data_IF_694687524700
#
_entry.id   IF_694687524700
#
_cell.length_a   1.000
_cell.length_b   1.000
_cell.length_c   1.000
_cell.angle_alpha   90.00
_cell.angle_beta   90.00
_cell.angle_gamma   90.00
#
_symmetry.space_group_name_H-M   'P 1'
#
loop_
_entity.id
_entity.type
_entity.pdbx_description
1 polymer ?
#
# COMPACT_ATOMS: atom_id res chain seq x y z
N UNK A 1 -35.30 -50.42 11.58
CA UNK A 1 -35.21 -51.09 10.38
C UNK A 1 -35.32 -50.02 9.17
N UNK A 2 -34.40 -50.36 8.05
CA UNK A 2 -34.05 -49.50 7.05
C UNK A 2 -34.78 -48.85 6.11
N UNK A 3 -34.88 -47.85 5.63
CA UNK A 3 -34.79 -47.06 3.86
C UNK A 3 -34.03 -46.07 4.11
N UNK A 4 -32.56 -45.82 3.59
CA UNK A 4 -32.21 -45.42 2.21
C UNK A 4 -32.56 -43.65 2.08
N UNK A 5 -31.97 -43.41 1.96
CA UNK A 5 -31.04 -41.77 1.16
C UNK A 5 -30.32 -42.22 -0.06
N UNK A 6 -29.97 -42.03 -0.74
CA UNK A 6 -29.31 -41.84 -1.89
C UNK A 6 -28.19 -41.22 -2.10
N UNK A 7 -27.10 -41.13 -2.10
CA UNK A 7 -25.51 -40.56 -2.36
C UNK A 7 -25.38 -40.56 -3.64
N UNK A 8 -25.45 -39.23 -3.99
CA UNK A 8 -24.70 -38.39 -5.69
C UNK A 8 -23.78 -38.55 -5.69
N UNK A 9 -22.68 -39.71 -6.64
CA UNK A 9 -21.56 -39.59 -6.98
C UNK A 9 -21.13 -38.72 -7.68
N UNK A 10 -20.59 -37.29 -7.03
CA UNK A 10 -19.87 -36.64 -8.03
C UNK A 10 -18.63 -36.89 -8.85
N UNK A 11 -17.73 -37.01 -10.03
CA UNK A 11 -16.79 -37.48 -10.58
C UNK A 11 -15.46 -36.86 -9.97
N UNK A 12 -14.81 -37.59 -8.97
CA UNK A 12 -13.02 -37.00 -8.81
C UNK A 12 -12.44 -36.80 -10.27
N UNK A 13 -11.86 -35.36 -10.36
CA UNK A 13 -11.03 -34.61 -11.39
C UNK A 13 -9.87 -35.29 -10.52
N UNK A 14 -9.60 -36.37 -11.29
CA UNK A 14 -7.52 -36.90 -11.09
C UNK A 14 -6.96 -35.54 -11.74
N UNK A 15 -6.19 -35.17 -11.12
CA UNK A 15 -4.99 -35.27 -11.48
C UNK A 15 -4.56 -33.40 -11.28
N UNK A 16 -3.69 -33.59 -9.81
CA UNK A 16 -2.74 -32.67 -9.76
C UNK A 16 -1.91 -33.19 -8.54
N UNK A 17 -0.81 -33.82 -9.97
CA UNK A 17 0.47 -34.33 -9.02
C UNK A 17 1.20 -33.20 -8.46
N UNK A 18 1.62 -33.29 -7.29
CA UNK A 18 2.10 -32.27 -6.63
C UNK A 18 4.01 -32.59 -7.39
N UNK A 19 4.20 -31.62 -7.85
CA UNK A 19 6.36 -31.49 -8.17
C UNK A 19 6.67 -30.71 -6.73
N UNK A 20 7.37 -31.96 -6.25
CA UNK A 20 8.12 -31.87 -4.90
C UNK A 20 9.00 -30.65 -5.42
N UNK A 21 8.99 -29.48 -5.16
CA UNK A 21 10.01 -28.60 -5.46
C UNK A 21 11.15 -28.03 -4.08
N UNK A 22 11.37 -29.20 -3.73
CA UNK A 22 12.48 -29.30 -3.23
C UNK A 22 14.04 -28.77 -3.48
N UNK A 23 13.98 -27.09 -3.82
CA UNK A 23 15.46 -27.06 -3.48
C UNK A 23 16.52 -26.78 -2.30
N UNK A 24 17.32 -27.85 -2.21
CA UNK A 24 18.17 -27.49 -0.85
C UNK A 24 18.89 -26.80 -1.07
N UNK A 25 19.09 -25.94 -0.06
CA UNK A 25 19.99 -24.32 -0.35
C UNK A 25 20.97 -24.78 0.33
N UNK A 26 22.66 -24.99 -0.07
CA UNK A 26 23.37 -25.52 0.35
C UNK A 26 24.13 -24.46 0.83
N UNK A 27 23.88 -24.39 2.42
CA UNK A 27 24.90 -23.08 3.59
C UNK A 27 23.85 -23.16 4.84
N UNK A 28 22.83 -23.79 5.12
CA UNK A 28 22.21 -23.63 6.14
C UNK A 28 22.67 -24.73 7.38
N UNK A 29 22.96 -24.29 8.58
CA UNK A 29 23.55 -25.49 9.46
C UNK A 29 22.76 -26.35 9.98
N UNK A 30 21.55 -26.59 9.51
CA UNK A 30 20.52 -27.42 10.53
C UNK A 30 19.53 -27.84 9.30
N UNK A 31 19.57 -28.04 8.21
CA UNK A 31 19.12 -29.34 7.33
C UNK A 31 17.61 -29.12 7.35
N UNK A 32 16.81 -27.60 7.79
CA UNK A 32 15.57 -27.72 7.74
C UNK A 32 14.87 -27.24 6.55
N UNK A 33 14.14 -28.14 6.32
CA UNK A 33 12.94 -28.55 4.92
C UNK A 33 12.31 -27.36 5.20
N UNK A 34 12.42 -26.09 4.64
CA UNK A 34 11.36 -24.84 4.65
C UNK A 34 10.42 -25.20 3.57
N UNK A 35 9.03 -25.57 3.87
CA UNK A 35 7.87 -25.81 3.06
C UNK A 35 8.21 -24.16 2.73
N UNK A 36 8.25 -23.63 1.63
CA UNK A 36 7.77 -22.56 0.54
C UNK A 36 6.88 -21.90 1.64
N UNK A 37 6.58 -20.70 1.59
CA UNK A 37 5.29 -19.84 1.88
C UNK A 37 4.69 -19.37 0.74
N UNK A 38 3.58 -19.24 0.48
CA UNK A 38 3.09 -18.78 -0.84
C UNK A 38 3.08 -17.51 -1.03
N UNK A 39 4.15 -16.90 -0.68
CA UNK A 39 4.54 -15.25 -0.54
C UNK A 39 6.03 -15.46 -0.10
N UNK A 40 6.37 -13.95 -0.80
CA UNK A 40 7.68 -13.65 -0.10
C UNK A 40 8.64 -13.33 1.20
N UNK A 41 8.91 -13.46 2.10
CA UNK A 41 9.24 -12.61 3.71
C UNK A 41 10.86 -12.18 2.98
N UNK A 42 11.60 -12.65 2.68
CA UNK A 42 12.34 -11.54 2.29
C UNK A 42 12.45 -11.46 0.81
N UNK A 43 13.70 -10.58 -0.27
CA UNK A 43 14.13 -10.25 -1.08
C UNK A 43 15.39 -9.59 -1.52
N UNK A 44 16.03 -10.72 -2.68
CA UNK A 44 17.46 -10.16 -2.39
C UNK A 44 17.72 -8.75 -2.88
N UNK A 45 16.84 -8.67 -3.72
CA UNK A 45 17.16 -6.27 -3.94
C UNK A 45 17.25 -5.65 -2.60
N UNK A 46 16.77 -5.94 -1.60
CA UNK A 46 16.54 -5.17 -0.49
C UNK A 46 17.08 -6.38 0.88
N UNK A 47 18.59 -6.31 0.74
CA UNK A 47 19.19 -7.12 1.20
C UNK A 47 18.76 -7.38 2.55
N UNK A 48 18.38 -6.02 4.01
CA UNK A 48 17.92 -6.05 5.24
C UNK A 48 17.30 -7.25 4.95
N UNK A 49 16.04 -7.40 4.59
CA UNK A 49 15.33 -8.21 4.72
C UNK A 49 15.42 -9.87 4.53
N UNK A 50 16.98 -10.08 4.62
CA UNK A 50 17.57 -11.72 4.29
C UNK A 50 18.13 -10.97 5.33
N UNK A 51 18.65 -10.53 5.97
CA UNK A 51 19.58 -10.23 7.45
C UNK A 51 18.67 -10.39 8.56
N UNK A 52 17.33 -10.02 8.31
CA UNK A 52 16.55 -10.00 9.35
C UNK A 52 14.92 -10.58 9.26
N UNK A 53 15.18 -11.92 8.90
CA UNK A 53 14.02 -13.05 8.44
C UNK A 53 12.95 -12.65 9.60
N UNK A 54 11.87 -12.79 9.35
CA UNK A 54 11.15 -12.82 10.84
C UNK A 54 10.66 -14.38 11.02
N UNK A 55 9.99 -14.49 11.98
CA UNK A 55 9.73 -15.80 12.62
C UNK A 55 8.99 -16.91 11.44
N UNK A 56 9.46 -17.83 11.11
CA UNK A 56 8.70 -18.64 10.24
C UNK A 56 8.39 -19.95 11.01
N UNK A 57 7.27 -20.01 10.95
CA UNK A 57 6.54 -20.81 11.53
C UNK A 57 6.88 -22.37 10.72
N UNK A 58 7.67 -23.57 10.92
CA UNK A 58 8.27 -24.67 10.32
C UNK A 58 6.22 -25.52 10.50
N UNK A 59 6.15 -26.78 9.37
CA UNK A 59 4.92 -26.71 8.90
C UNK A 59 4.34 -27.33 10.00
N UNK A 60 4.93 -28.09 11.28
CA UNK A 60 4.03 -28.78 12.60
C UNK A 60 4.06 -27.99 13.39
N UNK A 61 4.33 -26.38 13.16
CA UNK A 61 4.25 -25.45 14.48
C UNK A 61 2.31 -25.50 15.00
N UNK A 62 2.46 -25.43 16.39
CA UNK A 62 1.29 -24.94 16.60
C UNK A 62 0.66 -23.74 16.43
N UNK A 63 1.81 -22.65 16.04
CA UNK A 63 1.42 -21.28 15.89
C UNK A 63 1.53 -20.90 14.74
N UNK A 64 0.32 -20.99 13.69
CA UNK A 64 0.60 -20.75 12.30
C UNK A 64 0.49 -19.62 12.18
N UNK A 65 1.55 -18.43 11.35
CA UNK A 65 1.70 -17.67 10.64
C UNK A 65 0.77 -16.61 11.66
N UNK A 66 1.64 -16.58 12.90
CA UNK A 66 0.97 -15.13 13.90
C UNK A 66 1.25 -13.59 13.64
N UNK A 67 1.06 -13.54 12.27
CA UNK A 67 1.55 -11.76 11.93
C UNK A 67 2.68 -11.82 10.93
N UNK A 68 3.17 -13.28 10.29
CA UNK A 68 3.99 -13.09 9.48
C UNK A 68 4.38 -11.70 8.50
N UNK A 69 5.01 -11.12 8.29
CA UNK A 69 5.15 -10.08 7.23
C UNK A 69 5.58 -10.25 6.12
N UNK A 70 5.35 -9.96 4.80
CA UNK A 70 4.78 -10.29 3.63
C UNK A 70 6.16 -9.14 2.28
N UNK A 71 6.70 -9.50 2.22
CA UNK A 71 7.99 -8.70 1.71
C UNK A 71 6.95 -7.42 0.74
N UNK A 72 6.34 -8.87 -0.31
CA UNK A 72 6.29 -7.67 -1.65
C UNK A 72 4.90 -7.63 -1.93
N UNK A 73 3.74 -7.81 -0.76
CA UNK A 73 2.45 -8.17 -0.73
C UNK A 73 1.39 -7.37 0.13
N UNK A 74 0.85 -6.20 -0.34
CA UNK A 74 0.11 -5.91 1.08
C UNK A 74 -1.36 -6.75 0.74
N UNK A 75 -0.91 -7.69 1.46
CA UNK A 75 -2.54 -8.62 1.75
C UNK A 75 -3.02 -8.57 2.78
N UNK A 76 -4.70 -8.62 2.35
CA UNK A 76 -6.03 -8.04 3.07
C UNK A 76 -6.68 -9.68 3.05
N UNK A 77 -7.41 -9.83 4.07
CA UNK A 77 -8.69 -10.95 3.97
C UNK A 77 -9.58 -10.57 3.17
N UNK A 78 -9.57 -10.03 2.49
CA UNK A 78 -10.41 -9.40 0.84
C UNK A 78 -9.54 -9.74 -0.26
N UNK A 79 -8.61 -9.58 0.02
CA UNK A 79 -7.67 -9.37 -1.35
C UNK A 79 -5.60 -10.21 -0.93
N UNK A 80 -5.96 -11.51 -0.61
CA UNK A 80 -4.95 -12.51 -0.36
C UNK A 80 -3.76 -12.38 -0.75
N UNK A 81 -3.65 -11.67 -1.95
CA UNK A 81 -2.79 -11.72 -3.04
C UNK A 81 -2.40 -10.37 -3.49
N UNK A 82 -2.61 -9.37 -2.29
CA UNK A 82 -2.30 -7.82 -2.64
C UNK A 82 -3.59 -7.46 -4.34
N UNK A 83 -2.83 -6.40 -4.38
CA UNK A 83 -3.61 -5.70 -5.75
C UNK A 83 -2.79 -6.51 -7.12
N UNK A 84 -3.67 -7.09 -7.92
CA UNK A 84 -3.61 -8.02 -9.04
C UNK A 84 -4.33 -7.52 -10.36
N UNK A 85 -4.77 -6.52 -10.02
CA UNK A 85 -5.03 -5.84 -11.41
C UNK A 85 -3.84 -5.22 -12.14
N UNK A 86 -4.21 -5.14 -13.31
CA UNK A 86 -3.00 -4.95 -14.53
C UNK A 86 -1.59 -5.99 -14.03
N UNK A 87 -2.04 -6.93 -13.19
CA UNK A 87 -0.74 -7.55 -13.10
C UNK A 87 0.41 -6.89 -11.95
N UNK A 88 -0.58 -5.85 -11.36
CA UNK A 88 0.44 -5.35 -10.51
C UNK A 88 1.80 -6.56 -9.28
N UNK A 89 0.49 -6.84 -8.28
CA UNK A 89 1.85 -7.41 -7.54
C UNK A 89 2.26 -8.54 -8.49
N UNK A 90 2.51 -8.83 -9.49
CA UNK A 90 3.48 -9.61 -10.34
C UNK A 90 4.80 -8.55 -10.95
N UNK A 91 4.40 -7.63 -11.28
CA UNK A 91 5.57 -6.91 -11.56
C UNK A 91 6.39 -5.78 -10.72
N UNK A 92 5.70 -5.79 -9.43
CA UNK A 92 6.67 -5.24 -8.21
C UNK A 92 7.02 -6.19 -7.64
N UNK A 93 7.41 -7.48 -7.59
CA UNK A 93 7.86 -8.62 -6.79
C UNK A 93 9.74 -8.36 -6.71
N UNK A 94 10.02 -7.55 -6.71
CA UNK A 94 11.63 -6.97 -6.82
C UNK A 94 11.15 -5.79 -5.94
N UNK A 95 10.28 -5.25 -5.44
CA UNK A 95 10.66 -4.36 -4.01
C UNK A 95 9.38 -4.43 -2.75
N UNK A 96 9.99 -3.96 -1.77
CA UNK A 96 9.37 -4.10 -0.59
C UNK A 96 7.91 -3.25 -0.75
N UNK A 97 6.76 -3.65 0.03
CA UNK A 97 5.80 -3.32 -0.10
C UNK A 97 5.64 -1.22 0.07
N UNK A 98 6.99 -1.00 1.05
CA UNK A 98 6.52 0.26 1.12
C UNK A 98 7.71 0.57 0.38
N UNK A 99 8.44 -0.03 -0.68
CA UNK A 99 8.88 0.88 -2.18
C UNK A 99 7.76 0.97 -2.79
N UNK A 100 7.27 -0.48 -3.53
CA UNK A 100 6.00 -0.07 -3.94
C UNK A 100 5.17 1.51 -3.93
N UNK A 101 4.88 1.36 -2.35
CA UNK A 101 4.14 2.61 -2.14
C UNK A 101 5.12 4.09 -2.27
N UNK A 102 6.17 4.35 -2.59
CA UNK A 102 7.09 5.71 -2.98
C UNK A 102 7.00 5.54 -4.37
N UNK A 103 7.29 4.43 -5.27
CA UNK A 103 7.94 4.42 -6.41
C UNK A 103 6.86 5.30 -7.12
N UNK A 104 5.28 5.31 -7.28
CA UNK A 104 4.78 6.68 -8.15
C UNK A 104 5.04 7.56 -8.19
N UNK A 105 5.89 8.38 -7.21
CA UNK A 105 6.77 9.37 -7.70
C UNK A 105 8.35 9.31 -8.16
N UNK A 106 8.72 8.09 -8.17
CA UNK A 106 9.79 7.74 -8.97
C UNK A 106 9.85 7.19 -9.91
N UNK A 107 9.15 8.65 -10.73
CA UNK A 107 8.76 8.31 -12.72
C UNK A 107 10.13 7.80 -13.13
N UNK A 108 11.31 8.56 -13.17
CA UNK A 108 12.31 7.48 -13.84
C UNK A 108 12.84 6.79 -13.49
N UNK A 109 12.70 6.15 -12.28
CA UNK A 109 12.85 4.84 -11.65
C UNK A 109 14.48 4.75 -11.04
N UNK A 110 15.28 5.96 -10.88
CA UNK A 110 16.61 6.24 -10.20
C UNK A 110 17.20 5.78 -9.02
N UNK A 111 15.79 5.85 -7.89
CA UNK A 111 16.03 5.16 -7.03
C UNK A 111 15.65 6.81 -6.16
N UNK A 112 15.61 8.09 -6.59
CA UNK A 112 15.74 9.11 -6.05
C UNK A 112 14.66 10.24 -6.49
N UNK A 113 13.42 10.39 -5.15
CA UNK A 113 12.41 11.42 -5.16
C UNK A 113 13.36 12.36 -4.75
N UNK A 114 12.46 13.65 -5.93
CA UNK A 114 12.71 14.78 -6.11
C UNK A 114 11.84 15.83 -5.60
N UNK A 115 12.10 16.89 -4.63
CA UNK A 115 10.46 17.84 -4.35
C UNK A 115 9.73 17.79 -5.33
N UNK A 116 9.91 18.00 -6.85
CA UNK A 116 9.57 17.90 -7.69
C UNK A 116 8.90 16.94 -7.82
N UNK A 117 8.99 15.63 -8.02
CA UNK A 117 8.75 14.27 -8.31
C UNK A 117 7.22 14.72 -7.61
N UNK A 118 7.35 14.84 -6.27
CA UNK A 118 6.55 14.75 -4.87
C UNK A 118 5.39 15.55 -5.56
N UNK A 119 5.57 17.11 -6.22
CA UNK A 119 4.84 17.98 -6.14
C UNK A 119 3.82 17.47 -7.39
N UNK A 120 4.75 16.91 -8.62
CA UNK A 120 4.26 16.51 -9.57
C UNK A 120 3.08 15.35 -10.00
N UNK A 121 3.62 14.58 -8.74
CA UNK A 121 2.71 13.06 -8.33
C UNK A 121 1.36 13.69 -7.48
N UNK A 122 1.46 14.48 -6.81
CA UNK A 122 0.36 14.88 -6.09
C UNK A 122 -0.76 15.79 -7.32
N UNK A 123 -0.31 16.47 -7.98
CA UNK A 123 -0.93 17.56 -9.06
C UNK A 123 -1.59 16.81 -9.69
N UNK A 124 -1.22 15.35 -10.25
CA UNK A 124 -1.30 14.46 -11.30
C UNK A 124 -3.00 13.46 -10.86
N UNK A 125 -3.04 13.52 -9.59
CA UNK A 125 -4.49 13.16 -9.11
C UNK A 125 -5.11 14.15 -8.79
N UNK A 126 -4.24 15.21 -8.62
CA UNK A 126 -5.45 16.99 -8.59
C UNK A 126 -5.70 17.01 -7.27
N UNK A 127 -4.67 17.61 -6.08
CA UNK A 127 -4.16 18.23 -5.35
C UNK A 127 -4.55 19.32 -6.13
N UNK A 128 -5.14 20.82 -5.67
CA UNK A 128 -4.52 21.89 -5.92
C UNK A 128 -3.27 22.31 -5.92
N UNK A 129 -2.78 23.46 -6.41
CA UNK A 129 -1.02 23.80 -6.33
C UNK A 129 -0.78 24.32 -4.82
N UNK A 130 -1.69 25.03 -3.92
CA UNK A 130 -0.95 25.02 -2.95
C UNK A 130 -1.03 23.80 -1.94
N UNK A 131 -1.89 23.30 -2.10
CA UNK A 131 -2.28 21.91 -1.30
C UNK A 131 -0.46 20.97 -1.54
N UNK A 132 -0.54 20.72 -3.12
CA UNK A 132 0.78 19.89 -3.35
C UNK A 132 2.08 20.63 -3.05
N UNK A 133 1.65 21.84 -2.57
CA UNK A 133 3.42 22.35 -2.57
C UNK A 133 3.35 22.15 -0.77
N UNK A 134 2.68 22.05 0.03
CA UNK A 134 2.35 21.66 1.19
C UNK A 134 2.96 20.50 1.35
N UNK A 135 2.19 19.63 0.57
CA UNK A 135 2.75 18.26 1.07
C UNK A 135 4.42 17.87 0.79
N UNK A 136 4.46 18.48 -0.39
CA UNK A 136 6.51 18.50 -0.54
C UNK A 136 6.54 18.76 0.25
N UNK A 137 6.97 20.31 0.64
CA UNK A 137 7.44 20.63 2.02
C UNK A 137 7.09 19.16 3.10
N UNK A 138 5.74 18.88 3.48
CA UNK A 138 6.38 18.03 4.91
C UNK A 138 6.76 16.80 4.03
N UNK A 139 6.48 16.28 3.05
CA UNK A 139 7.24 14.95 2.95
C UNK A 139 8.58 14.51 2.78
N UNK A 140 9.00 15.95 1.81
CA UNK A 140 10.47 15.68 1.31
C UNK A 140 11.03 16.47 2.46
N UNK A 141 11.31 17.51 3.30
CA UNK A 141 11.64 17.76 4.60
C UNK A 141 11.94 16.94 5.47
N UNK A 142 10.86 16.33 5.56
CA UNK A 142 10.88 15.32 6.77
C UNK A 142 11.42 13.71 6.56
N UNK A 143 11.38 13.67 5.44
CA UNK A 143 11.80 12.05 4.75
C UNK A 143 13.44 11.92 4.23
N UNK A 144 13.91 12.98 3.70
CA UNK A 144 14.94 13.19 3.05
C UNK A 144 16.14 12.46 4.27
N UNK A 145 16.04 12.93 5.75
CA UNK A 145 17.17 12.70 5.86
C UNK A 145 17.20 11.46 6.42
N UNK A 146 16.62 10.51 6.96
CA UNK A 146 16.67 9.04 7.35
C UNK A 146 17.35 8.45 6.45
N UNK A 147 16.38 8.87 5.15
CA UNK A 147 17.08 7.75 3.81
C UNK A 147 18.62 8.42 3.32
N UNK A 148 19.26 9.15 3.70
CA UNK A 148 20.29 9.12 3.14
C UNK A 148 21.62 8.06 3.12
N UNK A 149 22.21 8.27 2.40
CA UNK A 149 23.56 7.27 1.60
C UNK A 149 24.25 7.58 3.26
N UNK A 150 24.74 8.89 3.84
CA UNK A 150 25.81 9.00 4.75
C UNK A 150 25.06 9.84 5.70
N UNK A 151 25.84 11.02 6.21
CA UNK A 151 25.45 11.75 7.44
C UNK A 151 25.26 13.36 7.21
N UNK A 152 25.66 13.79 6.14
CA UNK A 152 25.32 15.04 5.86
C UNK A 152 24.20 15.59 5.04
N UNK A 153 23.13 16.39 5.76
CA UNK A 153 22.13 16.64 5.07
C UNK A 153 22.04 17.37 4.14
N UNK A 154 20.71 16.24 2.96
CA UNK A 154 20.91 16.85 1.58
C UNK A 154 19.90 18.42 1.46
N UNK A 155 20.83 19.22 0.53
CA UNK A 155 20.10 20.52 0.26
C UNK A 155 19.32 20.83 -0.46
N UNK A 156 18.90 19.72 -0.87
CA UNK A 156 17.85 19.37 -2.19
C UNK A 156 16.54 17.90 -1.67
N UNK A 157 16.68 17.90 -0.77
CA UNK A 157 16.17 17.23 0.33
C UNK A 157 15.07 16.10 -0.78
N UNK A 158 16.45 15.30 -1.00
CA UNK A 158 16.17 13.97 -1.67
C UNK A 158 15.41 12.80 -0.86
N UNK A 159 14.59 11.86 -1.18
CA UNK A 159 14.41 10.64 -0.58
C UNK A 159 15.21 9.46 -1.47
N UNK A 160 15.58 8.56 -1.07
CA UNK A 160 16.29 7.54 -1.34
C UNK A 160 15.49 6.41 -0.97
N UNK A 161 14.89 5.85 -2.31
CA UNK A 161 14.11 4.82 -2.33
C UNK A 161 14.53 3.76 -1.52
N UNK A 162 15.57 3.65 -1.93
CA UNK A 162 16.17 1.89 -1.74
C UNK A 162 16.04 1.98 0.28
N UNK A 163 16.00 3.18 1.02
CA UNK A 163 16.31 3.23 2.53
C UNK A 163 15.14 3.66 3.12
N UNK A 164 14.34 3.85 2.50
CA UNK A 164 12.67 4.65 2.92
C UNK A 164 12.20 3.63 3.93
N UNK A 165 12.59 2.16 3.84
CA UNK A 165 12.27 1.84 4.90
C UNK A 165 12.45 2.43 6.79
N UNK A 166 13.63 3.07 6.90
CA UNK A 166 14.08 4.28 7.88
C UNK A 166 13.31 5.19 8.40
N UNK A 167 12.16 5.55 7.35
CA UNK A 167 11.28 6.48 7.62
C UNK A 167 9.77 6.05 8.58
N UNK A 168 10.30 4.97 9.51
CA UNK A 168 9.20 4.58 10.26
C UNK A 168 9.36 5.42 11.33
N UNK A 169 8.19 5.67 11.98
CA UNK A 169 8.14 5.76 13.17
C UNK A 169 7.07 5.48 14.17
N UNK A 170 7.44 5.53 15.34
CA UNK A 170 6.69 4.63 16.60
C UNK A 170 5.85 5.03 16.73
N UNK A 171 4.74 5.96 16.05
CA UNK A 171 3.19 5.91 16.33
C UNK A 171 2.15 5.39 15.15
N UNK A 172 2.75 4.88 13.99
CA UNK A 172 2.58 4.88 13.01
C UNK A 172 1.43 3.15 12.69
N UNK A 173 1.30 2.85 11.98
CA UNK A 173 -0.21 2.03 12.05
C UNK A 173 0.58 0.65 12.77
N UNK A 174 2.08 0.23 12.69
CA UNK A 174 2.81 -0.55 12.25
C UNK A 174 2.50 -1.74 11.40
N UNK A 175 2.19 -1.38 10.27
CA UNK A 175 1.59 -2.40 9.32
C UNK A 175 2.60 -2.27 8.31
N UNK A 176 3.62 -1.42 8.35
CA UNK A 176 5.09 -1.65 7.45
C UNK A 176 5.86 -2.52 9.17
N UNK A 177 6.62 -2.99 8.87
CA UNK A 177 7.74 -3.42 9.91
C UNK A 177 9.26 -2.85 9.66
N UNK A 178 9.98 -2.92 10.06
CA UNK A 178 11.54 -2.05 10.18
C UNK A 178 12.05 -2.30 8.88
N UNK A 179 12.08 -3.64 7.99
CA UNK A 179 12.75 -3.51 7.12
C UNK A 179 11.79 -3.31 5.78
N UNK A 180 10.31 -2.57 6.04
CA UNK A 180 9.75 -2.31 4.93
C UNK A 180 8.97 -3.19 4.41
N UNK A 181 8.64 -4.69 5.13
CA UNK A 181 7.43 -5.80 4.57
C UNK A 181 6.05 -5.08 4.83
N UNK A 182 5.19 -5.52 4.62
CA UNK A 182 3.32 -5.46 5.04
C UNK A 182 3.02 -6.32 6.03
N UNK A 183 2.36 -6.19 7.10
CA UNK A 183 1.78 -7.38 8.48
C UNK A 183 0.42 -7.03 7.95
N UNK A 184 -0.13 -7.99 7.57
CA UNK A 184 -1.63 -8.46 7.31
C UNK A 184 -2.18 -8.45 8.11
N UNK A 185 -1.47 -8.86 9.53
CA UNK A 185 -2.57 -9.06 10.98
C UNK A 185 -2.67 -7.47 11.43
N UNK A 186 -1.31 -6.60 11.18
CA UNK A 186 -1.77 -5.08 12.32
C UNK A 186 -2.61 -4.32 11.04
N UNK A 187 -2.94 -4.50 9.81
CA UNK A 187 -3.46 -4.06 8.74
C UNK A 187 -4.74 -4.44 9.04
N UNK A 188 -5.35 -5.43 9.22
CA UNK A 188 -6.26 -6.25 9.82
C UNK A 188 -6.80 -6.08 10.71
N UNK A 189 -5.87 -5.60 11.98
CA UNK A 189 -6.29 -4.98 13.23
C UNK A 189 -6.79 -3.54 12.98
N UNK A 190 -6.46 -2.78 12.49
CA UNK A 190 -7.14 -1.62 12.30
C UNK A 190 -8.54 -1.39 12.57
N UNK A 191 -9.11 -2.29 10.98
CA UNK A 191 -10.85 -2.13 10.88
C UNK A 191 -11.09 -3.21 12.23
N UNK A 192 -10.45 -4.09 12.70
CA UNK A 192 -11.37 -5.29 13.74
C UNK A 192 -11.44 -4.28 14.98
N UNK A 193 -10.71 -3.01 15.06
CA UNK A 193 -10.39 -2.15 16.30
C UNK A 193 -11.27 -1.01 16.09
N UNK A 194 -11.51 -0.37 15.09
CA UNK A 194 -11.67 0.91 15.10
C UNK A 194 -12.91 0.75 13.90
N UNK A 195 -13.41 -0.34 12.84
CA UNK A 195 -14.50 0.34 11.84
C UNK A 195 -15.70 0.18 12.97
N UNK A 196 -16.25 0.75 13.59
CA UNK A 196 -17.34 1.33 14.51
C UNK A 196 -18.32 0.87 13.59
N UNK A 197 -19.49 -0.47 13.96
CA UNK A 197 -20.76 -0.32 12.90
C UNK A 197 -20.58 -1.43 11.98
N UNK A 198 -19.61 -1.62 11.57
CA UNK A 198 -19.19 -2.46 10.13
C UNK A 198 -19.63 -1.59 9.05
N UNK A 199 -18.74 -0.85 8.48
CA UNK A 199 -19.34 -0.03 7.47
C UNK A 199 -18.05 -0.59 6.25
N UNK A 200 -17.15 -1.02 6.66
CA UNK A 200 -16.49 -1.65 5.92
C UNK A 200 -15.33 -0.76 5.78
N UNK A 201 -15.09 0.15 6.51
CA UNK A 201 -13.90 0.98 6.05
C UNK A 201 -13.72 1.82 7.62
N UNK A 202 -13.20 3.23 7.49
CA UNK A 202 -12.75 4.16 8.99
C UNK A 202 -13.89 5.67 8.27
N UNK A 203 -14.42 6.09 9.32
CA UNK A 203 -15.17 7.14 8.78
C UNK A 203 -13.93 8.40 9.57
N UNK A 204 -14.32 9.65 9.87
CA UNK A 204 -13.39 10.41 10.55
C UNK A 204 -13.29 10.47 12.13
N UNK A 205 -14.24 9.71 12.56
CA UNK A 205 -14.24 9.26 13.92
C UNK A 205 -13.95 8.30 14.48
N UNK A 206 -13.35 7.26 13.69
CA UNK A 206 -12.53 6.04 13.96
C UNK A 206 -11.44 6.47 13.20
N UNK A 207 -11.04 6.92 12.32
CA UNK A 207 -9.76 8.06 12.63
C UNK A 207 -9.10 8.62 13.41
N UNK A 208 -9.95 9.69 13.91
CA UNK A 208 -9.55 10.37 15.25
C UNK A 208 -9.25 9.11 16.34
N UNK A 209 -9.99 7.99 16.41
CA UNK A 209 -9.70 6.76 18.12
C UNK A 209 -8.73 6.13 17.31
N UNK A 210 -8.75 5.46 16.10
CA UNK A 210 -7.27 5.20 15.83
C UNK A 210 -5.96 5.84 16.07
N UNK A 211 -6.06 7.32 15.45
CA UNK A 211 -4.73 7.97 15.99
C UNK A 211 -4.12 8.24 16.94
N UNK A 212 -5.79 8.41 17.80
CA UNK A 212 -5.40 8.21 19.29
C UNK A 212 -4.82 7.18 19.87
N UNK A 213 -4.93 6.13 19.73
CA UNK A 213 -4.47 4.91 19.64
C UNK A 213 -3.35 4.10 19.63
N UNK A 214 -2.65 4.93 18.78
CA UNK A 214 -1.44 4.36 17.90
C UNK A 214 -0.49 5.60 18.74
N UNK A 215 -0.18 6.44 19.29
CA UNK A 215 0.10 7.48 20.17
C UNK A 215 1.48 6.65 21.06
N UNK A 216 2.42 6.49 21.16
CA UNK A 216 3.82 5.73 21.65
C UNK A 216 4.16 7.51 22.59
N UNK A 217 4.15 7.04 23.82
CA UNK A 217 4.59 7.76 25.03
C UNK A 217 5.38 9.10 24.96
N UNK A 218 6.61 8.91 23.98
CA UNK A 218 7.25 9.97 23.42
C UNK A 218 7.86 10.03 22.11
N UNK A 219 6.51 9.79 21.09
CA UNK A 219 6.59 9.70 20.22
C UNK A 219 6.38 10.77 19.57
N UNK A 220 6.08 12.25 19.94
CA UNK A 220 5.42 13.52 19.27
C UNK A 220 5.73 14.00 18.09
N UNK A 221 6.62 13.55 17.15
CA UNK A 221 6.93 13.21 16.12
C UNK A 221 5.84 12.16 15.13
N UNK A 222 5.63 11.26 15.69
CA UNK A 222 4.96 10.08 14.96
C UNK A 222 3.50 10.37 15.26
N UNK A 223 3.17 11.38 16.12
CA UNK A 223 1.84 11.97 16.71
C UNK A 223 1.28 12.50 15.30
N UNK A 224 2.26 13.29 15.22
CA UNK A 224 2.02 14.37 14.14
C UNK A 224 2.23 13.82 12.67
N UNK A 225 3.08 12.74 12.34
CA UNK A 225 3.44 12.32 11.43
C UNK A 225 1.87 11.12 10.95
N UNK A 226 1.34 10.48 11.82
CA UNK A 226 0.60 9.53 11.85
C UNK A 226 -0.87 10.11 11.54
N UNK A 227 -0.78 11.57 12.23
CA UNK A 227 -2.40 12.42 11.95
C UNK A 227 -2.14 13.19 10.41
N UNK A 228 -1.10 13.87 9.78
CA UNK A 228 -0.66 14.23 8.44
C UNK A 228 -1.34 12.76 7.23
N UNK A 229 -0.30 11.84 7.38
CA UNK A 229 -0.50 10.92 6.51
C UNK A 229 -1.90 10.07 6.31
N UNK A 230 -2.56 10.15 7.01
CA UNK A 230 -4.07 9.28 7.51
C UNK A 230 -4.65 10.65 6.73
N UNK A 231 -4.73 12.20 7.57
CA UNK A 231 -5.59 13.14 6.62
C UNK A 231 -4.94 13.62 5.08
N UNK A 232 -3.83 13.01 5.10
CA UNK A 232 -3.35 12.77 3.31
C UNK A 232 -4.22 12.05 2.38
N UNK A 233 -4.30 10.74 3.44
CA UNK A 233 -5.25 9.60 2.83
C UNK A 233 -6.25 9.88 2.52
N UNK A 234 -7.16 10.57 3.67
CA UNK A 234 -8.72 11.15 3.32
C UNK A 234 -8.96 12.47 2.56
N UNK A 235 -8.15 12.88 2.15
CA UNK A 235 -7.83 13.79 1.36
C UNK A 235 -7.97 13.32 -0.14
N UNK A 236 -6.74 12.50 -0.44
CA UNK A 236 -6.50 11.55 -2.05
C UNK A 236 -7.92 10.60 -1.98
N UNK A 237 -8.28 10.35 -0.76
CA UNK A 237 -9.47 9.20 -1.24
C UNK A 237 -11.03 9.73 -1.69
N UNK A 238 -11.11 11.40 -0.79
CA UNK A 238 -12.25 11.79 -0.92
C UNK A 238 -13.69 10.98 -1.05
N UNK A 239 -13.66 10.49 0.30
CA UNK A 239 -15.06 9.43 -0.27
C UNK A 239 -16.46 10.27 -0.22
N UNK A 240 -17.13 9.75 -0.96
CA UNK A 240 -18.56 10.58 -1.22
C UNK A 240 -19.16 10.44 0.10
N UNK A 241 -19.05 9.39 0.90
CA UNK A 241 -19.89 9.20 1.88
C UNK A 241 -19.14 9.44 3.22
N UNK A 242 -17.91 9.70 2.71
CA UNK A 242 -17.08 10.01 3.76
C UNK A 242 -16.56 8.43 4.71
N UNK A 243 -16.46 7.44 3.96
CA UNK A 243 -15.77 6.18 4.76
C UNK A 243 -14.78 6.38 3.85
N UNK A 244 -13.50 6.06 4.36
CA UNK A 244 -12.51 5.51 3.68
C UNK A 244 -12.36 4.15 3.77
N UNK A 245 -12.73 3.40 2.68
CA UNK A 245 -12.83 1.95 2.31
C UNK A 245 -11.86 0.77 2.77
N UNK A 246 -11.76 -0.33 3.30
CA UNK A 246 -10.55 -0.92 3.54
C UNK A 246 -9.74 -1.22 2.58
N UNK A 247 -9.76 -1.78 1.22
CA UNK A 247 -8.96 -1.64 -0.15
C UNK A 247 -8.85 -0.82 -0.57
N UNK A 248 -9.11 0.13 -0.73
CA UNK A 248 -8.67 1.58 -0.84
C UNK A 248 -7.34 1.91 0.00
N UNK A 249 -7.65 1.85 1.28
CA UNK A 249 -6.51 2.34 2.49
C UNK A 249 -5.06 0.93 1.96
N UNK A 250 -5.82 -0.08 1.95
CA UNK A 250 -4.46 -1.25 1.69
C UNK A 250 -3.70 -0.90 0.00
N UNK A 251 -4.38 0.02 -0.63
CA UNK A 251 -3.97 -0.12 -1.90
C UNK A 251 -2.78 1.48 -1.57
N UNK A 252 -3.15 2.18 -0.79
CA UNK A 252 -2.10 3.47 -0.26
C UNK A 252 -0.80 2.63 0.07
N UNK A 253 -0.34 1.62 0.66
CA UNK A 253 0.35 0.70 1.24
C UNK A 253 0.91 0.29 0.35
N UNK A 254 0.50 -0.17 -1.18
CA UNK A 254 1.31 -0.88 -2.03
C UNK A 254 1.63 0.17 -3.02
N UNK A 255 0.94 1.30 -3.21
CA UNK A 255 1.19 2.59 -3.90
C UNK A 255 0.23 2.35 -4.94
N UNK A 256 -0.68 1.29 -5.08
CA UNK A 256 -1.56 1.00 -6.42
C UNK A 256 -2.30 2.39 -6.39
N UNK A 257 -2.92 2.64 -5.20
CA UNK A 257 -3.92 3.85 -5.54
C UNK A 257 -3.70 5.11 -5.80
N UNK A 258 -2.46 5.46 -5.96
CA UNK A 258 -1.81 6.67 -6.47
C UNK A 258 -2.24 6.74 -7.85
N UNK A 259 -2.10 5.96 -8.89
CA UNK A 259 -2.21 5.46 -10.21
C UNK A 259 -3.76 5.90 -10.41
N UNK A 260 -4.50 4.88 -9.96
CA UNK A 260 -5.86 4.75 -9.83
C UNK A 260 -6.37 5.96 -9.49
N UNK A 261 -6.24 6.66 -8.50
CA UNK A 261 -6.55 8.19 -8.16
C UNK A 261 -6.16 9.31 -9.36
N UNK A 262 -5.23 8.95 -10.02
CA UNK A 262 -4.53 9.81 -11.29
C UNK A 262 -4.94 9.33 -12.33
N UNK A 263 -5.45 8.27 -12.71
CA UNK A 263 -5.97 8.17 -13.68
C UNK A 263 -7.95 8.43 -13.74
N UNK A 264 -8.47 8.51 -12.47
CA UNK A 264 -9.92 9.21 -11.87
C UNK A 264 -9.64 10.15 -12.22
N UNK A 265 -8.83 11.08 -12.17
CA UNK A 265 -9.26 12.49 -12.36
C UNK A 265 -8.52 13.04 -13.35
N UNK A 266 -7.73 12.41 -14.39
CA UNK A 266 -7.62 12.73 -15.61
C UNK A 266 -8.53 12.32 -16.46
N UNK A 267 -9.66 11.56 -16.01
CA UNK A 267 -10.95 11.14 -17.00
C UNK A 267 -11.77 12.14 -16.80
N UNK A 268 -11.66 12.88 -15.13
CA UNK A 268 -12.71 13.29 -14.65
C UNK A 268 -12.63 14.70 -15.51
N UNK A 269 -11.37 15.22 -15.63
CA UNK A 269 -10.80 16.72 -16.44
C UNK A 269 -11.31 16.92 -18.30
N UNK A 270 -10.55 15.83 -18.61
CA UNK A 270 -11.10 15.00 -20.15
C UNK A 270 -13.27 15.63 -20.35
N UNK A 271 -13.41 14.80 -19.42
CA UNK A 271 -14.89 14.83 -19.55
C UNK A 271 -15.23 16.53 -18.98
N UNK A 272 -15.05 17.12 -17.91
CA UNK A 272 -14.93 18.25 -17.93
C UNK A 272 -14.78 19.37 -19.18
N UNK A 273 -13.70 19.28 -20.24
CA UNK A 273 -13.15 19.83 -21.01
C UNK A 273 -14.32 19.51 -22.70
N UNK A 274 -14.30 17.99 -22.61
CA UNK A 274 -15.65 17.42 -23.16
C UNK A 274 -16.88 18.73 -22.99
N UNK A 275 -17.62 18.80 -21.84
CA UNK A 275 -18.42 19.44 -21.72
C UNK A 275 -18.42 21.13 -21.74
N UNK A 276 -17.31 21.62 -21.16
CA UNK A 276 -17.33 23.16 -21.93
C UNK A 276 -17.30 23.10 -22.94
N UNK A 277 -17.00 22.21 -24.13
CA UNK A 277 -17.00 22.60 -25.81
C UNK A 277 -17.94 22.51 -25.80
N UNK A 278 -18.48 21.32 -25.44
CA UNK A 278 -19.73 20.98 -26.17
C UNK A 278 -21.21 22.37 -25.90
N UNK A 279 -21.03 22.94 -24.51
CA UNK A 279 -21.74 23.66 -24.68
C UNK A 279 -21.57 25.08 -25.07
N UNK A 280 -20.27 25.72 -25.20
CA UNK A 280 -19.63 26.54 -25.59
C UNK A 280 -20.48 26.80 -27.17
N UNK A 281 -20.14 25.40 -28.35
CA UNK A 281 -20.78 24.58 -29.23
C UNK A 281 -22.47 25.35 -29.50
N UNK A 282 -22.98 24.57 -28.48
CA UNK A 282 -24.29 24.91 -28.28
C UNK A 282 -25.00 26.25 -27.93
N UNK A 283 -24.36 27.01 -27.31
CA UNK A 283 -24.15 28.62 -27.78
C UNK A 283 -24.31 29.35 -28.62
N UNK A 284 -22.90 29.23 -29.19
CA UNK A 284 -22.73 29.79 -30.46
C UNK A 284 -24.01 29.45 -31.46
N UNK A 285 -24.46 28.26 -31.41
CA UNK A 285 -25.21 27.42 -32.76
C UNK A 285 -26.73 28.48 -32.28
N UNK A 286 -26.46 28.53 -31.07
CA UNK A 286 -27.92 29.48 -30.57
C UNK A 286 -28.38 30.51 -30.98
N UNK A 287 -26.70 31.87 -30.75
CA UNK A 287 -26.61 32.93 -31.05
C UNK A 287 -27.03 33.54 -32.94
N UNK A 288 -26.46 31.95 -33.06
CA UNK A 288 -26.30 31.97 -34.97
C UNK A 288 -28.16 32.21 -35.46
N UNK A 289 -28.56 31.38 -34.14
CA UNK A 289 -29.92 31.53 -35.30
C UNK A 289 -31.54 32.34 -34.73
N UNK A 290 -30.22 33.50 -33.60
CA UNK A 290 -31.30 34.51 -33.47
C UNK A 290 -30.83 35.45 -34.20
N UNK A 291 -30.05 35.60 -34.87
CA UNK A 291 -29.70 36.80 -36.01
C UNK A 291 -30.19 36.23 -37.79
#
# INVERSE_FOLDING_TARGET
>A
MSSQLHNVNLPMMDGIESSDDSITVAGSPNGLTVTQKPFKTAIAEQPVTEARIPFLPPPASVLQNAGTARATLAASHEKPNGTTDNNYAATHQNQTVVQQHVEYWDTDHDGIIWPQDTYIGCRKWGWSPPLAALATFIINFNLSYPTLPGFLPDPFFRIYVNKVYKDKHGSDSMTYDNEGRFKPQNFEDIFAKYDKGDKGGLDIWDFLRFWKGQRMVFDFFGWSATFLEWLATYLLLWPEDGIMRKEDIRGVYDGSIFYKKAEEYERKKVMRQEQRKGTSTRLISMAQKIL
#
